data_IF_086987600460
#
_entry.id   IF_086987600460
#
_cell.length_a   1.000
_cell.length_b   1.000
_cell.length_c   1.000
_cell.angle_alpha   90.00
_cell.angle_beta   90.00
_cell.angle_gamma   90.00
#
_symmetry.space_group_name_H-M   'P 1'
#
loop_
_entity.id
_entity.type
_entity.pdbx_description
1 polymer ?
#
# COMPACT_ATOMS: atom_id res chain seq x y z
N UNK A 1 -10.99 22.06 -20.37
CA UNK A 1 -12.36 21.61 -19.39
C UNK A 1 -12.67 20.32 -20.39
N UNK A 2 -13.39 20.81 -21.92
CA UNK A 2 -14.34 19.48 -22.22
C UNK A 2 -12.81 18.42 -22.70
N UNK A 3 -11.51 18.62 -23.29
CA UNK A 3 -11.05 17.62 -23.36
C UNK A 3 -11.27 16.42 -22.00
N UNK A 4 -10.87 16.73 -20.97
CA UNK A 4 -10.66 16.35 -19.81
C UNK A 4 -12.11 15.46 -19.88
N UNK A 5 -13.45 16.28 -19.60
CA UNK A 5 -14.33 15.49 -19.64
C UNK A 5 -14.52 14.12 -20.96
N UNK A 6 -14.36 14.91 -21.51
CA UNK A 6 -13.93 13.33 -23.01
C UNK A 6 -12.79 12.35 -23.18
N UNK A 7 -12.13 12.49 -22.62
CA UNK A 7 -10.98 11.67 -21.90
C UNK A 7 -11.68 10.56 -20.48
N UNK A 8 -11.98 11.41 -20.12
CA UNK A 8 -12.76 10.29 -18.56
C UNK A 8 -13.90 9.48 -19.16
N UNK A 9 -14.80 10.39 -20.04
CA UNK A 9 -16.10 9.14 -20.57
C UNK A 9 -15.26 8.43 -21.52
N UNK A 10 -14.25 8.28 -22.46
CA UNK A 10 -14.24 7.28 -23.30
C UNK A 10 -12.75 6.50 -23.05
N UNK A 11 -12.89 6.62 -21.96
CA UNK A 11 -11.81 6.08 -21.05
C UNK A 11 -12.18 4.81 -20.26
N UNK A 12 -11.85 3.67 -20.61
CA UNK A 12 -12.96 2.24 -20.48
C UNK A 12 -12.62 2.05 -19.12
N UNK A 13 -14.30 1.59 -18.38
CA UNK A 13 -13.78 1.04 -17.16
C UNK A 13 -13.33 -0.21 -16.99
N UNK A 14 -12.17 -0.41 -16.89
CA UNK A 14 -11.39 -1.65 -17.22
C UNK A 14 -11.67 -2.84 -16.03
N UNK A 15 -12.50 -3.31 -15.44
CA UNK A 15 -12.34 -4.47 -14.94
C UNK A 15 -10.70 -5.21 -15.41
N UNK A 16 -9.21 -5.12 -14.51
CA UNK A 16 -8.66 -6.07 -14.67
C UNK A 16 -8.80 -7.35 -15.05
N UNK A 17 -8.64 -7.94 -16.13
CA UNK A 17 -8.10 -9.11 -17.00
C UNK A 17 -6.74 -9.49 -17.59
N UNK A 18 -5.41 -9.97 -17.10
CA UNK A 18 -4.33 -10.27 -17.64
C UNK A 18 -3.66 -10.19 -19.02
N UNK A 19 -4.53 -10.55 -19.84
CA UNK A 19 -4.22 -10.77 -21.37
C UNK A 19 -3.96 -9.48 -22.34
N UNK A 20 -4.70 -8.44 -22.07
CA UNK A 20 -5.03 -7.04 -23.53
C UNK A 20 -3.94 -5.79 -22.76
N UNK A 21 -2.80 -6.04 -22.89
CA UNK A 21 -2.08 -5.07 -22.32
C UNK A 21 -1.35 -4.86 -23.66
N UNK A 22 -1.35 -5.30 -24.66
CA UNK A 22 -0.50 -5.17 -25.79
C UNK A 22 -1.09 -4.20 -27.12
N UNK A 23 -2.51 -4.02 -27.42
CA UNK A 23 -2.73 -3.52 -28.61
C UNK A 23 -3.61 -2.08 -28.04
N UNK A 24 -3.82 -1.35 -27.39
CA UNK A 24 -4.58 -0.39 -27.27
C UNK A 24 -3.47 1.20 -26.46
N UNK A 25 -2.10 0.08 -26.73
CA UNK A 25 -1.05 1.24 -25.64
C UNK A 25 -0.70 2.17 -26.85
N UNK A 26 -0.46 1.77 -28.17
CA UNK A 26 0.47 2.72 -28.86
C UNK A 26 -0.23 4.02 -29.97
N UNK A 27 -1.98 4.23 -28.88
CA UNK A 27 -2.43 5.69 -29.81
C UNK A 27 -2.49 6.53 -29.04
N UNK A 28 -2.63 6.23 -27.42
CA UNK A 28 -3.56 7.38 -26.18
C UNK A 28 -2.19 7.86 -25.74
N UNK A 29 -0.93 7.42 -25.76
CA UNK A 29 0.43 8.12 -25.03
C UNK A 29 0.46 9.57 -24.73
N UNK A 30 -0.02 10.26 -25.80
CA UNK A 30 1.02 11.24 -25.38
C UNK A 30 0.06 12.92 -25.21
N UNK A 31 -1.00 12.66 -24.55
CA UNK A 31 -1.44 14.01 -23.96
C UNK A 31 -1.55 13.62 -22.55
N UNK A 32 -0.27 13.66 -21.99
CA UNK A 32 -1.05 13.53 -20.22
C UNK A 32 -0.84 14.98 -19.43
N UNK A 33 -2.21 15.22 -19.35
CA UNK A 33 -2.46 16.66 -18.63
C UNK A 33 -1.59 16.51 -17.51
N UNK A 34 -0.98 18.05 -17.39
CA UNK A 34 0.29 18.17 -16.35
C UNK A 34 -0.31 18.57 -14.69
N UNK A 35 -2.11 18.56 -14.33
CA UNK A 35 -2.84 18.41 -13.59
C UNK A 35 -2.59 17.09 -12.69
N UNK A 36 -2.92 16.10 -13.47
CA UNK A 36 -2.89 14.79 -13.03
C UNK A 36 -1.48 14.47 -12.56
N UNK A 37 -0.41 14.75 -13.48
CA UNK A 37 1.27 14.60 -12.97
C UNK A 37 1.09 15.12 -11.36
N UNK A 38 0.63 16.22 -10.90
CA UNK A 38 0.79 17.32 -9.70
C UNK A 38 0.05 16.26 -9.08
N UNK A 39 -1.07 15.76 -9.22
CA UNK A 39 -1.81 14.40 -8.61
C UNK A 39 -0.98 13.10 -7.98
N UNK A 40 -0.87 12.66 -9.09
CA UNK A 40 -0.08 11.42 -8.80
C UNK A 40 1.55 11.72 -7.68
N UNK A 41 2.01 12.60 -8.05
CA UNK A 41 3.15 12.63 -7.22
C UNK A 41 2.67 12.78 -5.99
N UNK A 42 1.55 14.09 -5.40
CA UNK A 42 1.08 14.59 -4.56
C UNK A 42 0.52 13.09 -3.65
N UNK A 43 -0.16 12.11 -4.05
CA UNK A 43 -0.97 10.99 -3.91
C UNK A 43 0.12 9.80 -3.35
N UNK A 44 1.65 9.91 -4.28
CA UNK A 44 2.23 8.91 -3.53
C UNK A 44 3.10 9.09 -2.63
N UNK A 45 3.11 10.68 -2.38
CA UNK A 45 3.79 11.37 -1.02
C UNK A 45 3.19 10.98 0.11
N UNK A 46 1.85 10.65 0.11
CA UNK A 46 0.53 10.69 0.85
C UNK A 46 0.49 9.35 1.61
N UNK A 47 1.05 7.96 0.67
CA UNK A 47 1.35 6.82 0.84
C UNK A 47 1.96 6.76 2.17
N UNK A 48 3.23 7.25 2.15
CA UNK A 48 4.48 6.68 2.91
C UNK A 48 5.30 5.74 2.22
N UNK A 49 6.52 5.94 2.49
CA UNK A 49 7.68 4.98 1.59
C UNK A 49 7.73 4.41 2.50
N UNK A 50 8.59 2.69 2.02
CA UNK A 50 8.96 1.73 2.86
C UNK A 50 10.25 2.06 3.53
N UNK A 51 10.95 2.83 3.38
CA UNK A 51 11.83 3.16 3.99
C UNK A 51 11.28 4.18 5.36
N UNK A 52 10.10 4.60 5.41
CA UNK A 52 10.01 5.41 6.34
C UNK A 52 9.94 4.62 7.82
N UNK A 53 10.07 5.71 9.00
CA UNK A 53 10.70 5.00 9.87
C UNK A 53 9.39 3.89 10.82
N UNK A 54 9.77 3.45 11.31
CA UNK A 54 8.39 2.47 12.46
C UNK A 54 8.26 3.30 13.26
N UNK A 55 7.57 3.63 14.14
CA UNK A 55 6.94 4.46 15.16
C UNK A 55 7.09 3.18 16.15
N UNK A 56 7.29 3.45 17.61
CA UNK A 56 7.65 2.43 18.55
C UNK A 56 6.60 1.04 18.79
N UNK A 57 5.20 1.57 18.69
CA UNK A 57 3.88 0.79 18.44
C UNK A 57 3.92 -0.16 16.80
N UNK A 58 4.23 0.54 15.96
CA UNK A 58 4.46 -0.41 14.57
C UNK A 58 5.64 -1.50 14.72
N UNK A 59 6.92 -0.91 15.59
CA UNK A 59 8.02 -2.06 15.88
C UNK A 59 7.77 -3.12 17.12
N UNK A 60 6.86 -2.49 17.92
CA UNK A 60 5.90 -3.75 18.67
C UNK A 60 5.57 -4.45 18.35
N UNK A 61 4.29 -4.04 17.34
CA UNK A 61 3.46 -4.91 16.16
C UNK A 61 4.44 -5.92 15.67
N UNK A 62 5.51 -5.94 14.77
CA UNK A 62 5.57 -6.18 14.05
C UNK A 62 6.57 -7.88 14.27
N UNK A 63 7.28 -7.12 16.24
CA UNK A 63 8.15 -8.51 16.72
C UNK A 63 7.05 -9.13 17.54
N UNK A 64 5.57 -8.73 17.69
CA UNK A 64 4.97 -9.56 18.70
C UNK A 64 3.84 -10.32 17.45
N UNK A 65 3.63 -9.81 16.34
CA UNK A 65 3.28 -10.23 15.31
C UNK A 65 3.65 -11.84 14.61
N UNK A 66 4.98 -11.82 14.20
CA UNK A 66 5.97 -12.64 14.73
C UNK A 66 5.98 -14.10 15.44
N UNK A 67 5.80 -14.03 16.18
CA UNK A 67 5.66 -14.74 17.01
C UNK A 67 4.32 -15.99 17.47
N UNK A 68 3.18 -14.98 16.60
CA UNK A 68 1.76 -16.11 16.72
C UNK A 68 1.24 -16.16 15.35
N UNK A 69 1.90 -15.21 14.63
CA UNK A 69 0.98 -14.62 13.26
C UNK A 69 -0.26 -14.25 13.61
N UNK A 70 -0.83 -13.77 14.68
CA UNK A 70 -2.20 -13.42 15.56
C UNK A 70 -2.32 -12.28 15.10
N UNK A 71 -3.15 -11.33 14.56
CA UNK A 71 -3.01 -9.99 13.93
C UNK A 71 -3.69 -9.25 14.81
N UNK A 72 -5.12 -9.60 16.13
CA UNK A 72 -5.26 -9.12 16.78
C UNK A 72 -5.26 -9.38 18.00
N UNK A 73 -4.23 -10.18 18.46
CA UNK A 73 -3.01 -10.36 19.43
C UNK A 73 -2.31 -9.09 19.58
N UNK A 74 -1.56 -9.17 18.56
CA UNK A 74 -0.50 -8.50 18.29
C UNK A 74 -0.82 -7.00 18.02
N UNK A 75 -1.52 -6.83 17.77
CA UNK A 75 -2.00 -5.51 17.61
C UNK A 75 -2.28 -4.91 19.26
N UNK A 76 -3.19 -5.94 20.22
CA UNK A 76 -3.37 -5.83 21.58
C UNK A 76 -2.17 -5.53 22.14
N UNK A 77 -1.23 -6.70 22.15
CA UNK A 77 -0.21 -6.64 22.76
C UNK A 77 1.46 -5.53 22.36
N UNK A 78 0.99 -4.67 21.25
CA UNK A 78 1.70 -3.38 20.67
C UNK A 78 0.51 -2.04 21.44
N UNK A 79 0.10 -2.38 22.19
CA UNK A 79 -0.88 -1.06 22.75
C UNK A 79 -2.03 -0.75 21.99
N UNK A 80 -2.38 -1.74 20.76
CA UNK A 80 -3.64 -0.58 20.15
C UNK A 80 -4.88 -1.11 21.07
N UNK A 81 -6.14 -0.22 21.21
CA UNK A 81 -6.95 -0.67 21.58
C UNK A 81 -7.82 -2.03 21.37
N UNK A 82 -7.83 -2.49 22.57
CA UNK A 82 -8.95 -4.01 22.14
C UNK A 82 -9.84 -4.18 20.96
N UNK A 83 -10.90 -2.92 21.53
CA UNK A 83 -12.24 -3.03 20.31
C UNK A 83 -11.24 -2.75 19.01
N UNK A 84 -10.64 -1.92 18.78
CA UNK A 84 -10.27 -1.90 17.00
C UNK A 84 -8.79 -2.44 16.83
N UNK A 85 -8.78 -3.20 17.55
CA UNK A 85 -7.36 -4.19 17.59
C UNK A 85 -7.33 -5.18 16.17
N UNK A 86 -8.08 -5.43 15.73
CA UNK A 86 -8.14 -6.07 14.05
C UNK A 86 -8.62 -5.36 13.03
N UNK A 87 -9.01 -4.25 13.24
CA UNK A 87 -8.86 -3.24 12.08
C UNK A 87 -7.56 -2.41 12.11
N UNK A 88 -7.06 -1.86 13.11
CA UNK A 88 -5.62 -1.75 13.21
C UNK A 88 -4.19 -2.45 12.66
N UNK A 89 -4.93 -4.11 13.41
CA UNK A 89 -3.62 -4.74 12.91
C UNK A 89 -4.12 -5.28 11.42
N UNK A 90 -5.23 -5.20 10.16
CA UNK A 90 -5.11 -5.41 8.78
C UNK A 90 -4.86 -4.11 8.46
N UNK A 91 -5.07 -3.02 8.81
CA UNK A 91 -4.39 -1.51 8.01
C UNK A 91 -2.64 -1.49 8.21
N UNK A 92 -2.39 -2.36 9.18
CA UNK A 92 -0.75 -2.45 9.67
C UNK A 92 -0.34 -3.13 8.81
N UNK A 93 -0.91 -4.56 8.83
CA UNK A 93 -0.11 -5.25 7.17
C UNK A 93 -0.54 -4.75 5.72
N UNK A 94 -1.19 -3.57 5.73
CA UNK A 94 -1.51 -3.13 4.13
C UNK A 94 -0.22 -2.35 4.01
N UNK A 95 0.42 -1.59 5.05
CA UNK A 95 1.51 -0.87 4.97
C UNK A 95 2.73 -1.57 4.33
N UNK A 96 3.01 -0.56 3.43
CA UNK A 96 4.28 -1.13 3.03
C UNK A 96 5.16 -1.08 3.34
N UNK A 97 5.94 -0.36 4.31
CA UNK A 97 7.00 -0.13 5.53
C UNK A 97 6.68 -1.32 6.82
N UNK A 98 5.67 -1.51 6.92
CA UNK A 98 5.43 -2.83 7.89
C UNK A 98 5.68 -3.85 7.34
N UNK A 99 5.11 -4.41 6.00
CA UNK A 99 5.21 -5.71 5.12
C UNK A 99 6.72 -5.52 4.94
N UNK A 100 8.19 -4.65 4.90
CA UNK A 100 9.42 -4.21 4.28
C UNK A 100 10.07 -5.19 6.30
N UNK A 101 9.54 -4.59 6.93
CA UNK A 101 9.80 -4.83 8.42
C UNK A 101 9.93 -6.41 8.76
N UNK A 102 8.30 -7.25 8.25
CA UNK A 102 8.50 -8.15 8.62
C UNK A 102 9.27 -9.11 7.94
N UNK A 103 9.47 -8.68 6.74
CA UNK A 103 10.45 -10.03 5.44
C UNK A 103 11.80 -9.43 6.22
N UNK A 104 12.02 -8.38 6.33
CA UNK A 104 13.70 -8.03 7.28
C UNK A 104 13.84 -9.18 8.28
N UNK A 105 12.81 -9.10 9.49
CA UNK A 105 12.41 -9.92 10.39
C UNK A 105 12.91 -11.20 10.13
N UNK A 106 12.02 -11.90 9.49
CA UNK A 106 12.57 -13.12 8.70
C UNK A 106 13.27 -13.37 8.83
N UNK A 107 14.22 -12.96 7.53
CA UNK A 107 15.25 -13.35 6.79
C UNK A 107 16.27 -13.42 7.93
N UNK A 108 15.94 -12.54 9.30
CA UNK A 108 17.20 -12.47 10.48
C UNK A 108 16.87 -13.72 11.10
N UNK A 109 15.81 -14.13 11.16
CA UNK A 109 15.57 -15.64 11.81
C UNK A 109 15.89 -16.99 11.36
N UNK A 110 15.32 -16.81 10.15
CA UNK A 110 16.18 -18.11 9.40
C UNK A 110 17.81 -17.83 9.03
N UNK A 111 18.35 -16.83 9.13
CA UNK A 111 19.67 -16.93 9.38
C UNK A 111 20.34 -16.85 10.47
N UNK A 112 19.61 -17.40 11.29
CA UNK A 112 20.41 -17.58 12.59
C UNK A 112 19.77 -19.32 13.31
#
# INVERSE_FOLDING_TARGET
MLKKILYYLAKPFHKKTNQDKNSLKLKLEEEKFPEDMILEEKWDKLKGDKSDPLSERQQRFVIEYLKDYDIKQAAIRAGYSKRTANANGTTLLSLAKINSAIKKERKKLIKK
#
